data_IF_277595994739
#
_entry.id   IF_277595994739
#
_cell.length_a   1.000
_cell.length_b   1.000
_cell.length_c   1.000
_cell.angle_alpha   90.00
_cell.angle_beta   90.00
_cell.angle_gamma   90.00
#
_symmetry.space_group_name_H-M   'P 1'
#
loop_
_entity.id
_entity.type
_entity.pdbx_description
1 polymer ?
#
# COMPACT_ATOMS: atom_id res chain seq x y z
N UNK A 1 -25.75 -0.57 -24.99
CA UNK A 1 -24.99 -1.44 -23.82
C UNK A 1 -24.02 -0.99 -24.34
N UNK A 2 -23.32 -0.51 -22.81
CA UNK A 2 -22.03 -0.39 -22.94
C UNK A 2 -21.56 -1.25 -21.90
N UNK A 3 -21.21 -2.50 -22.27
CA UNK A 3 -20.63 -4.23 -21.45
C UNK A 3 -19.75 -3.40 -20.89
N UNK A 4 -18.92 -3.77 -19.80
CA UNK A 4 -17.68 -3.82 -19.59
C UNK A 4 -16.67 -4.77 -20.31
N UNK A 5 -15.79 -4.68 -20.66
CA UNK A 5 -14.39 -5.02 -21.09
C UNK A 5 -14.43 -6.26 -19.94
N UNK A 6 -14.02 -7.38 -20.41
CA UNK A 6 -14.05 -8.52 -19.76
C UNK A 6 -12.65 -9.31 -20.46
N UNK A 7 -11.54 -10.04 -19.72
CA UNK A 7 -10.23 -10.19 -20.02
C UNK A 7 -10.71 -12.09 -20.16
N UNK A 8 -9.99 -12.63 -20.92
CA UNK A 8 -10.08 -14.31 -20.62
C UNK A 8 -9.56 -14.84 -19.42
N UNK A 9 -10.10 -15.83 -19.02
CA UNK A 9 -9.30 -15.95 -17.28
C UNK A 9 -9.15 -17.40 -18.56
N UNK A 10 -7.32 -17.55 -17.48
CA UNK A 10 -6.37 -18.72 -18.35
C UNK A 10 -6.92 -19.96 -18.15
N UNK A 11 -7.07 -20.25 -18.94
CA UNK A 11 -7.65 -21.69 -19.19
C UNK A 11 -7.27 -23.42 -18.54
N UNK A 12 -7.85 -23.89 -18.23
CA UNK A 12 -8.32 -24.93 -16.84
C UNK A 12 -7.96 -24.23 -15.40
N UNK A 13 -7.68 -23.05 -15.27
CA UNK A 13 -7.19 -22.69 -13.96
C UNK A 13 -8.33 -23.12 -12.65
N UNK A 14 -10.06 -22.48 -13.41
CA UNK A 14 -11.15 -22.38 -12.45
C UNK A 14 -11.06 -24.07 -11.89
N UNK A 15 -11.03 -25.04 -13.07
CA UNK A 15 -10.92 -26.61 -12.94
C UNK A 15 -9.71 -27.24 -11.72
N UNK A 16 -8.57 -26.46 -11.89
CA UNK A 16 -7.37 -26.58 -11.14
C UNK A 16 -7.86 -25.91 -9.60
N UNK A 17 -8.16 -24.91 -9.63
CA UNK A 17 -8.87 -24.53 -8.03
C UNK A 17 -9.75 -25.17 -7.42
N UNK A 18 -10.39 -26.19 -8.24
CA UNK A 18 -11.26 -27.11 -7.57
C UNK A 18 -10.72 -28.29 -7.28
N UNK A 19 -9.76 -28.50 -7.28
CA UNK A 19 -8.77 -30.40 -7.07
C UNK A 19 -8.69 -30.07 -6.20
N UNK A 20 -9.09 -31.71 -5.25
CA UNK A 20 -8.37 -32.54 -4.35
C UNK A 20 -7.46 -32.26 -4.27
N UNK A 21 -6.32 -31.78 -4.71
CA UNK A 21 -5.11 -31.96 -4.59
C UNK A 21 -4.55 -30.50 -4.05
N UNK A 22 -4.03 -30.61 -3.05
CA UNK A 22 -3.83 -29.07 -2.45
C UNK A 22 -2.51 -28.31 -3.12
N UNK A 23 -1.51 -28.59 -3.93
CA UNK A 23 -0.92 -27.91 -4.36
C UNK A 23 -1.16 -27.59 -5.47
N UNK A 24 -2.01 -28.72 -6.50
CA UNK A 24 -2.60 -27.90 -7.79
C UNK A 24 -3.66 -26.65 -7.36
N UNK A 25 -4.14 -26.96 -6.41
CA UNK A 25 -5.16 -25.74 -6.13
C UNK A 25 -4.59 -24.49 -5.53
N UNK A 26 -3.63 -24.39 -4.79
CA UNK A 26 -2.61 -23.24 -4.56
C UNK A 26 -1.72 -22.23 -5.69
N UNK A 27 -1.37 -23.71 -6.78
CA UNK A 27 -0.91 -23.26 -7.95
C UNK A 27 -1.74 -22.60 -9.05
N UNK A 28 -2.91 -23.07 -9.03
CA UNK A 28 -4.42 -22.72 -9.78
C UNK A 28 -4.15 -21.03 -9.34
N UNK A 29 -4.73 -20.92 -8.11
CA UNK A 29 -4.96 -19.59 -7.62
C UNK A 29 -3.72 -18.57 -7.58
N UNK A 30 -2.58 -18.99 -7.46
CA UNK A 30 -1.44 -18.42 -7.60
C UNK A 30 -1.67 -17.79 -9.41
N UNK A 31 -1.35 -18.40 -10.02
CA UNK A 31 -1.67 -17.82 -11.19
C UNK A 31 -3.20 -16.68 -11.71
N UNK A 32 -3.87 -17.62 -11.48
CA UNK A 32 -4.97 -16.28 -11.09
C UNK A 32 -4.82 -15.17 -10.96
N UNK A 33 -4.25 -15.17 -9.60
CA UNK A 33 -3.83 -13.94 -8.82
C UNK A 33 -3.02 -12.97 -9.69
N UNK A 34 -1.61 -13.75 -10.24
CA UNK A 34 -0.85 -13.26 -11.28
C UNK A 34 -1.42 -13.01 -12.40
N UNK A 35 -2.28 -13.32 -13.35
CA UNK A 35 -3.37 -12.89 -14.25
C UNK A 35 -3.88 -11.62 -13.93
N UNK A 36 -4.69 -12.04 -12.69
CA UNK A 36 -6.00 -11.03 -12.14
C UNK A 36 -4.88 -9.14 -12.00
N UNK A 37 -3.61 -9.14 -11.56
CA UNK A 37 -3.02 -8.04 -10.94
C UNK A 37 -2.20 -7.91 -12.74
N UNK A 38 -1.85 -8.30 -13.56
CA UNK A 38 -1.72 -7.77 -14.80
C UNK A 38 -3.11 -7.23 -15.71
N UNK A 39 -4.22 -7.65 -15.23
CA UNK A 39 -5.31 -7.61 -16.17
C UNK A 39 -6.15 -6.57 -15.10
N UNK A 40 -5.77 -6.14 -14.59
CA UNK A 40 -6.24 -4.90 -13.41
C UNK A 40 -7.89 -4.28 -14.15
N UNK A 41 -7.74 -3.76 -15.21
CA UNK A 41 -8.42 -2.63 -15.87
C UNK A 41 -10.08 -3.74 -16.04
N UNK A 42 -9.83 -5.43 -16.19
CA UNK A 42 -10.81 -5.49 -17.08
C UNK A 42 -10.93 -6.93 -15.90
N UNK A 43 -10.06 -7.53 -14.99
CA UNK A 43 -10.12 -8.68 -14.55
C UNK A 43 -11.04 -8.97 -13.26
N UNK A 44 -11.69 -7.90 -12.73
CA UNK A 44 -12.69 -8.06 -11.76
C UNK A 44 -13.93 -8.46 -12.22
N UNK A 45 -14.65 -7.67 -13.65
CA UNK A 45 -15.69 -8.52 -14.03
C UNK A 45 -15.45 -9.61 -14.49
N UNK A 46 -14.73 -10.12 -15.18
CA UNK A 46 -13.84 -11.34 -15.48
C UNK A 46 -14.39 -12.48 -14.38
N UNK A 47 -13.84 -11.79 -13.08
CA UNK A 47 -13.87 -12.88 -11.90
C UNK A 47 -15.22 -12.69 -11.15
N UNK A 48 -15.74 -11.41 -11.29
CA UNK A 48 -17.64 -11.60 -11.46
C UNK A 48 -18.09 -12.88 -11.99
N UNK A 49 -18.19 -12.67 -13.33
CA UNK A 49 -18.70 -13.95 -14.14
C UNK A 49 -18.17 -15.63 -13.27
N UNK A 50 -17.24 -15.65 -13.31
CA UNK A 50 -16.60 -16.79 -12.79
C UNK A 50 -17.02 -17.29 -11.34
N UNK A 51 -17.40 -16.02 -10.54
CA UNK A 51 -18.01 -15.88 -9.04
C UNK A 51 -19.71 -16.82 -9.63
N UNK A 52 -20.17 -15.89 -10.53
CA UNK A 52 -21.65 -16.02 -10.62
C UNK A 52 -22.22 -17.57 -11.36
N UNK A 53 -20.94 -18.27 -12.41
CA UNK A 53 -21.25 -19.16 -12.90
C UNK A 53 -20.86 -20.59 -13.05
N UNK A 54 -19.71 -19.92 -12.09
CA UNK A 54 -18.86 -21.67 -10.76
C UNK A 54 -20.23 -22.18 -10.69
N UNK A 55 -20.21 -23.52 -9.78
CA UNK A 55 -21.03 -24.28 -8.88
C UNK A 55 -20.40 -24.68 -7.83
N UNK A 56 -18.31 -24.68 -7.79
CA UNK A 56 -18.37 -25.29 -6.73
C UNK A 56 -18.02 -24.44 -6.08
N UNK A 57 -17.84 -24.57 -4.41
CA UNK A 57 -17.85 -23.65 -3.43
C UNK A 57 -16.02 -23.27 -3.06
N UNK A 58 -15.65 -23.82 -3.42
CA UNK A 58 -13.76 -23.45 -3.15
C UNK A 58 -13.25 -22.32 -4.65
N UNK A 59 -13.89 -22.57 -5.74
CA UNK A 59 -14.29 -21.63 -6.78
C UNK A 59 -14.79 -20.18 -6.40
N UNK A 60 -15.94 -20.01 -5.97
CA UNK A 60 -16.85 -18.95 -5.53
C UNK A 60 -16.26 -18.31 -4.62
N UNK A 61 -15.02 -18.99 -3.72
CA UNK A 61 -14.40 -18.03 -2.24
C UNK A 61 -13.83 -17.97 -3.05
N UNK A 62 -12.51 -17.98 -3.73
CA UNK A 62 -11.28 -17.51 -4.20
C UNK A 62 -11.44 -16.32 -5.06
N UNK A 63 -12.61 -16.60 -6.44
CA UNK A 63 -12.82 -15.70 -7.23
C UNK A 63 -13.43 -14.60 -6.46
N UNK A 64 -14.59 -14.59 -5.30
CA UNK A 64 -15.18 -13.53 -4.46
C UNK A 64 -14.00 -12.83 -3.80
N UNK A 65 -12.56 -13.55 -3.19
CA UNK A 65 -11.74 -12.50 -2.63
C UNK A 65 -10.69 -12.20 -3.36
N UNK A 66 -10.67 -12.62 -4.61
CA UNK A 66 -9.24 -11.95 -5.52
C UNK A 66 -10.01 -10.92 -5.84
N UNK A 67 -11.64 -11.06 -6.62
CA UNK A 67 -12.46 -10.21 -7.20
C UNK A 67 -12.25 -8.67 -6.28
N UNK A 68 -12.58 -9.11 -4.80
CA UNK A 68 -13.25 -7.64 -4.12
C UNK A 68 -11.07 -6.92 -4.03
N UNK A 69 -9.95 -7.78 -3.92
CA UNK A 69 -8.92 -7.63 -3.91
C UNK A 69 -8.20 -6.83 -5.43
N UNK A 70 -9.10 -6.82 -6.22
CA UNK A 70 -8.31 -6.40 -7.41
C UNK A 70 -8.88 -5.36 -7.94
N UNK A 71 -10.59 -5.31 -7.39
CA UNK A 71 -11.71 -4.27 -8.10
C UNK A 71 -10.95 -2.95 -6.78
N UNK A 72 -11.01 -3.29 -5.65
CA UNK A 72 -9.99 -2.30 -4.66
C UNK A 72 -8.72 -1.96 -5.09
N UNK A 73 -8.07 -2.61 -5.70
CA UNK A 73 -6.57 -2.33 -6.01
C UNK A 73 -6.66 -1.36 -7.05
N UNK A 74 -7.72 -1.54 -7.99
CA UNK A 74 -7.98 -0.82 -9.44
C UNK A 74 -8.62 0.57 -8.52
N UNK A 75 -9.61 0.60 -7.99
CA UNK A 75 -9.73 1.82 -7.42
C UNK A 75 -9.33 2.74 -7.03
N UNK A 76 -8.45 1.96 -5.20
CA UNK A 76 -7.91 2.75 -4.44
C UNK A 76 -6.40 2.61 -4.75
N UNK A 77 -5.80 1.39 -5.81
CA UNK A 77 -4.13 1.83 -5.86
C UNK A 77 -4.03 0.38 -4.34
N UNK A 78 -3.06 -0.19 -4.65
CA UNK A 78 -1.56 -1.08 -3.58
C UNK A 78 -2.22 -0.71 -1.79
N UNK A 79 -2.58 0.96 -2.12
CA UNK A 79 -2.80 1.34 -0.61
C UNK A 79 -1.75 2.35 -0.23
N UNK A 80 -1.52 2.95 0.66
CA UNK A 80 -0.76 4.40 0.68
C UNK A 80 0.40 3.43 1.22
N UNK A 81 1.87 4.23 0.83
CA UNK A 81 2.87 3.34 1.55
C UNK A 81 3.35 4.14 2.70
N UNK A 82 4.03 3.00 3.52
CA UNK A 82 4.18 3.15 5.04
C UNK A 82 5.76 2.89 5.09
N UNK A 83 6.84 3.52 6.07
CA UNK A 83 8.03 3.38 6.13
C UNK A 83 8.18 2.57 7.58
N UNK A 84 7.11 2.76 8.36
CA UNK A 84 7.81 2.02 9.89
C UNK A 84 8.18 2.52 10.81
N UNK A 85 8.04 4.34 11.21
CA UNK A 85 8.64 4.70 12.25
C UNK A 85 7.99 5.56 13.00
N UNK A 86 8.17 5.80 14.47
CA UNK A 86 8.00 7.47 15.06
C UNK A 86 9.12 8.01 14.96
N UNK A 87 8.41 9.33 14.94
CA UNK A 87 9.35 10.59 14.63
C UNK A 87 8.55 11.65 14.83
N UNK A 88 10.02 12.79 15.02
CA UNK A 88 9.71 14.35 15.08
C UNK A 88 9.83 15.45 14.19
N UNK A 89 9.74 16.39 14.50
CA UNK A 89 10.14 17.24 13.94
C UNK A 89 11.75 17.76 14.58
N UNK A 90 12.98 18.58 13.75
CA UNK A 90 14.09 18.54 14.03
C UNK A 90 14.37 19.52 13.20
N UNK A 91 15.34 20.40 13.91
CA UNK A 91 16.81 20.63 12.75
C UNK A 91 17.86 20.33 12.70
N UNK A 92 18.70 21.10 12.24
CA UNK A 92 20.20 20.07 12.28
C UNK A 92 20.79 21.45 12.20
N UNK A 93 22.10 21.36 12.18
CA UNK A 93 23.07 22.73 12.03
C UNK A 93 23.62 22.21 10.62
N UNK A 94 23.89 23.46 10.09
CA UNK A 94 24.86 23.57 8.93
C UNK A 94 26.23 23.94 8.86
N UNK A 95 26.92 23.30 7.99
CA UNK A 95 28.06 23.58 7.91
C UNK A 95 28.64 25.13 7.83
N UNK A 96 27.78 26.29 7.41
CA UNK A 96 28.11 26.95 7.34
C UNK A 96 27.70 28.10 8.86
N UNK A 97 26.95 27.37 10.18
CA UNK A 97 27.17 27.59 11.32
C UNK A 97 26.15 28.92 11.83
N UNK A 98 25.44 29.07 10.72
CA UNK A 98 24.72 30.64 10.60
C UNK A 98 23.17 30.07 10.16
N UNK A 99 22.63 28.71 9.54
CA UNK A 99 21.41 28.48 9.37
C UNK A 99 21.43 27.29 9.83
N UNK A 100 20.31 26.87 10.16
CA UNK A 100 19.68 25.41 10.33
C UNK A 100 19.39 24.52 8.87
N UNK A 101 19.18 23.45 9.01
CA UNK A 101 18.58 22.29 8.11
C UNK A 101 17.34 21.76 8.72
N UNK A 102 16.00 21.80 8.10
CA UNK A 102 15.08 20.84 8.70
C UNK A 102 15.11 19.85 8.55
N UNK A 103 14.74 18.93 9.46
CA UNK A 103 14.29 17.41 9.65
C UNK A 103 13.92 16.47 10.36
N UNK A 104 13.37 15.18 9.95
CA UNK A 104 12.73 14.49 10.39
C UNK A 104 13.35 13.45 11.35
N UNK A 105 13.83 13.28 12.63
CA UNK A 105 14.10 12.90 13.36
C UNK A 105 13.34 11.16 14.01
N UNK A 106 14.17 10.05 13.57
CA UNK A 106 13.19 8.89 13.83
C UNK A 106 13.80 8.98 15.83
N UNK A 107 12.54 8.57 16.22
CA UNK A 107 12.51 8.60 17.54
C UNK A 107 12.42 6.84 17.38
N UNK A 108 11.74 6.30 17.38
CA UNK A 108 11.18 4.69 17.52
C UNK A 108 11.34 3.65 15.55
N UNK A 109 11.93 2.51 15.43
CA UNK A 109 11.64 1.87 14.24
C UNK A 109 10.83 0.64 14.94
N UNK A 110 9.51 0.40 14.38
CA UNK A 110 8.19 -0.28 14.35
C UNK A 110 9.03 -1.75 13.82
N UNK A 111 9.12 -2.45 14.55
CA UNK A 111 9.49 -3.80 14.39
C UNK A 111 8.71 -4.55 13.07
N UNK A 112 9.49 -5.47 12.27
CA UNK A 112 8.49 -6.07 10.87
C UNK A 112 8.13 -5.00 9.99
N UNK A 113 8.84 -4.05 10.01
CA UNK A 113 8.57 -3.11 8.80
C UNK A 113 10.07 -2.79 8.17
N UNK A 114 9.59 -1.82 6.99
CA UNK A 114 10.88 -1.30 5.92
C UNK A 114 12.05 -0.56 6.21
N UNK A 115 11.56 0.31 7.69
CA UNK A 115 12.89 0.80 8.57
C UNK A 115 13.60 -0.22 8.85
N UNK A 116 12.99 -1.14 10.19
CA UNK A 116 13.68 -1.79 10.35
C UNK A 116 14.84 -2.83 9.04
N UNK A 117 14.02 -3.33 8.42
CA UNK A 117 14.60 -3.73 7.12
C UNK A 117 15.92 -3.35 6.73
N UNK A 118 15.27 -1.87 6.39
CA UNK A 118 16.03 -1.14 5.43
C UNK A 118 17.66 -0.24 6.31
N UNK A 119 17.41 -0.98 7.39
CA UNK A 119 18.60 -0.77 8.73
C UNK A 119 18.58 0.92 9.65
N UNK A 120 17.44 1.77 9.24
CA UNK A 120 17.20 3.09 9.93
C UNK A 120 17.22 2.13 11.55
N UNK A 121 18.11 3.41 12.13
CA UNK A 121 18.15 3.59 13.35
C UNK A 121 17.81 4.79 14.46
N UNK A 122 17.45 4.52 15.19
CA UNK A 122 16.53 5.31 16.40
C UNK A 122 17.81 7.05 16.42
N UNK A 123 17.40 8.22 16.33
CA UNK A 123 18.68 9.67 16.08
C UNK A 123 18.67 9.37 14.51
N UNK A 124 18.60 8.82 13.79
CA UNK A 124 18.73 9.73 12.54
C UNK A 124 17.99 10.24 11.84
N UNK A 125 18.06 11.09 11.38
CA UNK A 125 17.48 12.70 10.91
C UNK A 125 17.30 12.40 9.54
N UNK A 126 15.91 12.10 8.62
CA UNK A 126 16.09 12.37 7.60
C UNK A 126 16.03 13.90 7.30
N UNK A 127 16.66 14.42 6.23
CA UNK A 127 16.56 15.69 5.51
C UNK A 127 16.28 16.16 3.96
N UNK A 128 15.98 14.70 3.50
CA UNK A 128 15.04 14.63 2.43
C UNK A 128 14.52 12.99 2.01
N UNK A 129 13.72 12.87 1.14
CA UNK A 129 13.12 11.86 0.71
C UNK A 129 13.11 11.89 -1.26
N UNK A 130 13.86 10.99 -1.82
CA UNK A 130 13.93 11.18 -3.42
C UNK A 130 14.45 12.34 -3.27
N UNK A 131 13.90 13.01 -4.79
CA UNK A 131 14.30 14.59 -4.94
C UNK A 131 13.60 15.79 -4.34
N UNK A 132 13.13 15.54 -3.46
CA UNK A 132 12.38 16.29 -1.93
C UNK A 132 13.54 16.78 -1.14
N UNK A 133 13.98 17.75 -0.98
CA UNK A 133 14.28 18.59 -0.04
C UNK A 133 13.88 19.01 1.25
N UNK A 134 13.96 19.18 2.31
CA UNK A 134 13.43 19.61 3.70
C UNK A 134 13.93 21.08 3.55
N UNK A 135 14.48 21.37 2.92
CA UNK A 135 15.26 23.18 2.69
C UNK A 135 14.17 24.09 2.13
N UNK A 136 13.27 23.03 1.01
CA UNK A 136 12.71 23.45 -0.28
C UNK A 136 11.14 23.91 0.41
N UNK A 137 10.96 23.55 1.92
CA UNK A 137 9.49 23.76 2.67
C UNK A 137 9.40 25.34 2.98
N UNK A 138 8.24 25.83 2.05
CA UNK A 138 7.50 27.03 3.27
C UNK A 138 8.45 27.38 4.25
N UNK A 139 8.49 28.94 4.83
CA UNK A 139 8.78 28.89 6.00
C UNK A 139 7.83 30.13 6.58
N UNK A 140 7.23 30.17 7.80
CA UNK A 140 6.09 30.66 8.02
C UNK A 140 5.79 30.51 9.35
N UNK A 141 4.59 30.77 10.36
CA UNK A 141 3.70 30.33 11.13
C UNK A 141 2.48 29.46 10.08
N UNK A 142 2.11 28.45 10.54
CA UNK A 142 0.99 27.60 9.91
C UNK A 142 1.47 27.18 8.53
N UNK A 143 2.70 26.72 8.26
CA UNK A 143 3.52 26.13 6.95
C UNK A 143 3.85 24.66 7.07
N UNK A 144 3.92 23.99 6.14
CA UNK A 144 3.43 22.34 6.19
C UNK A 144 5.14 21.94 7.31
N UNK A 145 5.54 21.12 8.40
CA UNK A 145 6.59 20.81 9.02
C UNK A 145 7.38 19.92 7.87
N UNK A 146 8.37 19.53 8.37
CA UNK A 146 9.19 18.11 7.80
C UNK A 146 8.57 16.87 7.92
N UNK A 147 7.83 16.85 9.53
CA UNK A 147 7.46 15.43 9.61
C UNK A 147 5.92 15.38 8.88
N UNK A 148 4.90 16.60 8.72
CA UNK A 148 3.97 16.12 7.53
C UNK A 148 4.19 16.25 6.62
N UNK A 149 5.25 17.05 5.83
CA UNK A 149 6.02 16.82 4.45
C UNK A 149 6.14 15.72 4.10
N UNK A 150 7.13 15.20 5.24
CA UNK A 150 7.39 13.37 5.23
C UNK A 150 6.62 12.53 5.17
N UNK A 151 5.56 12.68 5.87
CA UNK A 151 4.07 11.38 6.18
C UNK A 151 3.64 11.73 4.86
N UNK A 152 3.24 12.44 4.30
CA UNK A 152 2.21 12.63 3.11
C UNK A 152 3.14 12.61 1.69
N UNK A 153 4.03 12.64 1.81
CA UNK A 153 4.99 12.21 0.69
C UNK A 153 5.30 10.62 0.62
N UNK A 154 5.39 9.85 1.31
CA UNK A 154 5.03 8.28 1.68
C UNK A 154 4.29 8.01 1.35
N UNK A 155 2.54 8.50 2.22
CA UNK A 155 1.32 8.21 1.65
C UNK A 155 0.91 8.38 0.52
N UNK A 156 1.84 9.36 -0.25
CA UNK A 156 1.12 9.30 -1.50
C UNK A 156 1.84 8.44 -2.78
N UNK A 157 3.03 7.54 -2.40
CA UNK A 157 3.34 6.42 -2.79
C UNK A 157 2.60 5.08 -3.01
N UNK A 158 2.69 4.10 -3.43
CA UNK A 158 1.85 3.03 -3.39
C UNK A 158 2.49 2.23 -2.15
N UNK A 159 2.15 1.35 -1.51
CA UNK A 159 2.38 -0.20 -1.37
C UNK A 159 3.76 -0.63 -2.18
N UNK A 160 4.83 -1.16 -2.10
CA UNK A 160 5.82 -1.92 -2.73
C UNK A 160 6.37 -0.96 -3.52
N UNK A 161 6.24 0.07 -3.39
CA UNK A 161 6.97 1.27 -4.27
C UNK A 161 8.41 1.63 -3.48
N UNK A 162 8.93 2.26 -4.10
CA UNK A 162 10.42 2.28 -3.78
C UNK A 162 11.11 3.58 -3.35
N UNK A 163 11.28 4.26 -2.32
CA UNK A 163 11.56 5.68 -2.09
C UNK A 163 12.96 5.67 -1.02
N UNK A 164 13.81 6.92 -1.83
CA UNK A 164 15.17 7.07 -1.22
C UNK A 164 15.16 8.10 0.07
N UNK A 165 15.85 7.30 1.01
CA UNK A 165 15.66 8.68 2.27
C UNK A 165 17.12 8.85 2.33
N UNK A 166 16.91 10.26 1.80
CA UNK A 166 18.46 10.92 2.57
C UNK A 166 18.36 11.33 3.92
N UNK A 167 19.26 10.31 5.03
CA UNK A 167 19.70 10.79 6.38
C UNK A 167 20.91 11.14 6.71
N UNK A 168 21.13 12.00 8.01
CA UNK A 168 22.32 12.30 8.62
C UNK A 168 22.07 11.35 9.98
N UNK A 169 23.33 10.35 10.09
CA UNK A 169 23.54 9.69 11.13
C UNK A 169 25.45 10.00 11.38
N UNK A 170 25.12 10.17 12.45
CA UNK A 170 26.68 10.79 13.02
C UNK A 170 27.21 11.89 12.74
N UNK A 171 26.67 12.85 11.83
CA UNK A 171 26.97 13.94 11.23
C UNK A 171 27.20 13.79 9.55
N UNK A 172 27.17 11.89 9.13
CA UNK A 172 27.40 11.97 7.88
C UNK A 172 26.01 11.80 7.35
N UNK A 173 25.83 12.14 6.00
CA UNK A 173 24.64 12.34 4.71
C UNK A 173 25.13 10.47 4.48
N UNK A 174 23.53 9.87 4.81
CA UNK A 174 24.04 8.58 3.99
C UNK A 174 22.73 8.77 3.11
N UNK A 175 22.53 7.61 2.22
CA UNK A 175 21.29 7.33 1.25
C UNK A 175 20.61 5.89 1.98
N UNK A 176 19.45 5.93 2.22
CA UNK A 176 18.93 4.75 1.83
C UNK A 176 17.93 4.25 1.48
N UNK A 177 17.94 3.64 0.49
CA UNK A 177 16.23 2.90 -0.43
C UNK A 177 15.64 2.06 0.24
N UNK A 178 14.31 2.85 0.58
CA UNK A 178 12.76 1.48 1.09
C UNK A 178 12.13 1.63 0.26
N UNK A 179 11.85 0.11 0.10
CA UNK A 179 10.24 -0.50 -0.56
C UNK A 179 9.15 -0.28 0.83
N UNK A 180 8.47 0.64 0.54
CA UNK A 180 7.52 1.09 1.20
C UNK A 180 6.39 -0.57 1.32
N UNK A 181 5.88 -0.39 2.61
CA UNK A 181 4.53 -1.17 2.78
C UNK A 181 3.09 -1.02 3.11
N UNK A 182 1.92 -1.43 2.96
CA UNK A 182 1.12 -1.34 3.52
C UNK A 182 0.96 -1.02 4.70
N UNK A 183 0.03 -0.15 5.71
CA UNK A 183 0.28 -0.08 7.16
C UNK A 183 0.04 -1.74 7.51
N UNK A 184 0.48 -2.55 8.55
CA UNK A 184 -0.21 -3.36 9.64
C UNK A 184 -0.70 -3.08 10.60
N UNK A 185 -2.01 -3.80 10.61
CA UNK A 185 -2.93 -3.50 11.55
C UNK A 185 -2.66 -2.66 12.73
N UNK A 186 -1.61 -4.38 13.37
CA UNK A 186 -0.53 -3.66 14.51
C UNK A 186 -0.10 -2.60 15.07
N UNK A 187 0.58 -2.06 13.77
CA UNK A 187 0.95 -0.22 13.65
C UNK A 187 -0.54 0.83 13.57
N UNK A 188 -1.56 0.50 13.35
CA UNK A 188 -2.32 0.79 13.22
C UNK A 188 -3.58 1.63 14.91
N UNK A 189 -2.99 1.22 15.61
CA UNK A 189 -3.69 0.85 16.86
C UNK A 189 -2.69 1.81 17.55
N UNK A 190 -3.64 2.67 18.25
CA UNK A 190 -3.37 4.07 19.62
C UNK A 190 -2.96 3.20 20.21
N UNK A 191 -2.74 4.22 21.05
CA UNK A 191 -2.10 3.52 22.77
C UNK A 191 -2.42 2.85 23.64
N UNK A 192 -3.59 3.71 23.01
CA UNK A 192 -5.23 2.43 23.69
C UNK A 192 -5.83 1.44 23.07
N UNK A 193 -5.14 1.19 21.97
CA UNK A 193 -5.43 0.02 21.33
C UNK A 193 -6.60 0.10 20.50
N UNK A 194 -7.37 1.20 19.74
CA UNK A 194 -8.24 1.73 19.10
C UNK A 194 -8.24 1.48 17.58
N UNK A 195 -8.60 0.73 16.60
CA UNK A 195 -8.54 0.93 15.70
C UNK A 195 -9.30 2.04 14.79
N UNK A 196 -7.94 2.90 14.42
CA UNK A 196 -8.44 3.90 13.42
C UNK A 196 -9.37 3.86 11.74
N UNK A 197 -10.04 2.69 12.02
CA UNK A 197 -10.41 1.38 11.20
C UNK A 197 -11.59 2.19 10.15
N UNK A 198 -11.36 3.40 9.57
CA UNK A 198 -12.44 3.83 8.55
C UNK A 198 -12.02 3.37 7.58
N UNK A 199 -10.66 3.20 7.27
CA UNK A 199 -10.44 2.44 5.65
C UNK A 199 -11.01 0.96 5.08
N UNK A 200 -11.25 0.56 6.35
CA UNK A 200 -11.77 -1.30 5.61
C UNK A 200 -13.35 -0.63 5.73
N UNK A 201 -14.05 -0.39 6.70
CA UNK A 201 -15.27 0.23 5.86
C UNK A 201 -15.72 0.92 4.69
N UNK A 202 -14.44 1.75 4.29
CA UNK A 202 -15.01 2.80 3.40
C UNK A 202 -14.70 1.72 2.07
N UNK A 203 -13.69 0.73 1.93
CA UNK A 203 -12.92 -0.38 0.90
C UNK A 203 -14.18 -0.99 1.13
N UNK A 204 -15.39 -2.00 1.64
CA UNK A 204 -16.41 -2.71 2.35
C UNK A 204 -17.74 -2.08 1.41
N UNK A 205 -17.56 -1.13 1.67
CA UNK A 205 -18.78 0.11 0.85
C UNK A 205 -18.36 0.28 -0.50
N UNK A 206 -17.53 0.58 -0.68
CA UNK A 206 -16.96 0.87 -2.32
C UNK A 206 -17.35 -0.90 -3.01
N UNK A 207 -16.41 -1.83 -2.64
CA UNK A 207 -17.11 -3.04 -3.30
C UNK A 207 -18.23 -3.50 -3.33
N UNK A 208 -18.79 -3.13 -2.25
CA UNK A 208 -20.47 -3.53 -2.12
C UNK A 208 -21.24 -2.92 -3.54
N UNK A 209 -21.08 -1.61 -3.46
CA UNK A 209 -21.67 -0.61 -4.26
C UNK A 209 -21.37 -0.88 -5.57
N UNK A 210 -19.90 -1.24 -6.08
CA UNK A 210 -19.56 -1.68 -7.27
C UNK A 210 -19.94 -3.41 -7.81
N UNK A 211 -20.35 -4.40 -6.59
CA UNK A 211 -21.53 -5.32 -6.74
C UNK A 211 -22.67 -5.36 -7.37
N UNK A 212 -23.69 -4.16 -6.46
CA UNK A 212 -24.66 -3.79 -6.84
C UNK A 212 -25.05 -3.24 -8.45
N UNK A 213 -23.83 -2.83 -8.81
CA UNK A 213 -23.71 -1.95 -10.04
C UNK A 213 -23.68 -3.63 -11.31
N UNK A 214 -22.45 -4.47 -10.63
CA UNK A 214 -22.87 -5.01 -11.50
C UNK A 214 -24.02 -6.15 -11.67
N UNK A 215 -24.75 -6.36 -10.80
CA UNK A 215 -25.93 -6.96 -10.68
C UNK A 215 -26.82 -6.08 -11.42
N UNK A 216 -27.00 -4.80 -11.63
CA UNK A 216 -28.00 -4.16 -12.29
C UNK A 216 -28.11 -4.39 -14.02
N UNK A 217 -26.72 -4.68 -14.38
CA UNK A 217 -26.12 -4.95 -15.79
C UNK A 217 -26.53 -6.04 -16.34
N UNK A 218 -26.99 -6.82 -15.40
CA UNK A 218 -27.59 -8.45 -15.60
C UNK A 218 -28.77 -8.49 -15.84
N UNK A 219 -29.55 -7.35 -15.30
CA UNK A 219 -30.98 -7.57 -16.07
C UNK A 219 -31.05 -6.88 -16.73
#
# INVERSE_FOLDING_TARGET
MTGFSTAEIPEGVLEKMASEQYEMRQDAYARLKKWSQENIKTSPESLHEAWHTSQDPEVKTRCFTLMKEVMIQRQFGKGKGFVGVQMSETTLPRKDGVKTRPGVRISMVIPNTPAQASGLAVNDVVVAIDKFDFRDLPKGQGMKSSVTAFSDYVQSKEAGGVVTLHIVRGGKLIEKKITLMKRPDYARLDSLGRDRGTEEKELDQAFGDWLKKMEKLEK
#
